data_IF_137567306620
#
_entry.id   IF_137567306620
#
_cell.length_a   1.000
_cell.length_b   1.000
_cell.length_c   1.000
_cell.angle_alpha   90.00
_cell.angle_beta   90.00
_cell.angle_gamma   90.00
#
_symmetry.space_group_name_H-M   'P 1'
#
loop_
_entity.id
_entity.type
_entity.pdbx_description
1 polymer ?
#
# COMPACT_ATOMS: atom_id res chain seq x y z
N UNK A 1 8.06 -0.17 3.65
CA UNK A 1 8.69 -0.80 4.41
C UNK A 1 7.47 -1.08 5.33
N UNK A 2 7.52 -2.54 5.65
CA UNK A 2 7.03 -3.40 6.29
C UNK A 2 7.56 -3.29 8.00
N UNK A 3 6.81 -3.31 8.98
CA UNK A 3 6.79 -3.63 10.36
C UNK A 3 6.28 -4.76 10.81
N UNK A 4 7.47 -6.30 11.37
CA UNK A 4 7.03 -7.29 11.86
C UNK A 4 6.14 -7.18 12.81
N UNK A 5 5.71 -8.18 12.83
CA UNK A 5 4.58 -8.71 13.66
C UNK A 5 5.11 -8.26 15.29
N UNK A 6 4.98 -7.88 16.24
CA UNK A 6 4.73 -7.63 17.75
C UNK A 6 5.95 -6.51 18.09
N UNK A 7 6.51 -5.63 17.05
CA UNK A 7 7.37 -4.65 17.08
C UNK A 7 6.74 -3.33 17.41
N UNK A 8 4.93 -3.57 17.11
CA UNK A 8 4.34 -2.23 18.02
C UNK A 8 3.23 -2.77 18.74
N UNK A 9 3.03 -1.80 20.07
CA UNK A 9 1.72 -2.20 20.77
C UNK A 9 0.32 -2.64 20.13
N UNK A 10 -0.26 -2.97 21.27
CA UNK A 10 -1.43 -3.15 20.45
C UNK A 10 -2.70 -1.98 20.31
N UNK A 11 -2.50 -0.68 21.64
CA UNK A 11 -3.07 0.64 21.44
C UNK A 11 -2.78 1.25 19.85
N UNK A 12 -1.13 1.24 19.64
CA UNK A 12 -0.61 1.45 18.23
C UNK A 12 -1.51 1.29 17.42
N UNK A 13 -0.80 -0.23 17.29
CA UNK A 13 -1.69 -1.16 16.10
C UNK A 13 -3.29 -0.76 15.92
N UNK A 14 -3.80 -0.86 16.75
CA UNK A 14 -5.11 0.04 17.22
C UNK A 14 -5.68 1.37 16.31
N UNK A 15 -4.66 1.95 16.59
CA UNK A 15 -4.96 3.79 15.99
C UNK A 15 -4.17 3.65 14.61
N UNK A 16 -3.34 2.78 14.22
CA UNK A 16 -3.55 2.94 12.63
C UNK A 16 -3.96 1.91 11.69
N UNK A 17 -4.49 1.35 11.90
CA UNK A 17 -5.50 0.03 11.89
C UNK A 17 -6.75 0.75 11.22
N UNK A 18 -7.26 1.80 12.22
CA UNK A 18 -8.16 2.53 12.57
C UNK A 18 -8.39 3.65 11.14
N UNK A 19 -6.92 4.47 11.15
CA UNK A 19 -6.66 5.28 9.91
C UNK A 19 -6.59 4.94 8.60
N UNK A 20 -6.14 3.35 9.04
CA UNK A 20 -5.73 2.71 7.42
C UNK A 20 -7.02 2.60 7.10
N UNK A 21 -8.45 2.16 7.88
CA UNK A 21 -9.27 1.31 7.66
C UNK A 21 -9.95 2.98 6.72
N UNK A 22 -9.70 4.43 7.61
CA UNK A 22 -10.59 5.41 7.20
C UNK A 22 -10.07 5.82 5.78
N UNK A 23 -9.01 5.69 5.61
CA UNK A 23 -7.88 5.89 4.51
C UNK A 23 -8.49 5.40 3.00
N UNK A 24 -8.81 3.98 3.64
CA UNK A 24 -9.18 2.76 2.41
C UNK A 24 -10.36 2.94 2.15
N UNK A 25 -11.15 3.20 2.95
CA UNK A 25 -12.60 3.72 3.02
C UNK A 25 -12.68 4.73 2.00
N UNK A 26 -12.17 6.11 2.39
CA UNK A 26 -12.67 7.09 1.75
C UNK A 26 -12.14 6.61 -0.18
N UNK A 27 -10.85 6.14 -0.16
CA UNK A 27 -10.52 5.84 -1.36
C UNK A 27 -11.36 4.68 -2.40
N UNK A 28 -11.69 3.87 -1.78
CA UNK A 28 -13.19 3.09 -1.99
C UNK A 28 -14.24 3.86 -2.77
N UNK A 29 -14.50 4.59 -1.99
CA UNK A 29 -15.87 5.58 -2.80
C UNK A 29 -15.21 6.55 -3.76
N UNK A 30 -14.31 7.02 -3.99
CA UNK A 30 -13.98 7.92 -5.19
C UNK A 30 -13.40 6.88 -6.59
N UNK A 31 -12.91 5.32 -6.05
CA UNK A 31 -12.81 4.50 -6.75
C UNK A 31 -14.12 3.41 -7.72
N UNK A 32 -15.15 3.87 -7.18
CA UNK A 32 -16.25 3.57 -7.34
C UNK A 32 -17.13 4.68 -8.72
N UNK A 33 -16.66 6.02 -8.39
CA UNK A 33 -16.77 6.78 -9.62
C UNK A 33 -15.56 7.51 -10.54
N UNK A 34 -14.51 6.74 -10.52
CA UNK A 34 -13.13 7.16 -11.35
C UNK A 34 -12.70 6.11 -12.02
N UNK A 35 -12.87 4.57 -11.44
CA UNK A 35 -12.60 3.35 -12.09
C UNK A 35 -13.69 3.14 -13.15
N UNK A 36 -13.63 2.90 -14.24
CA UNK A 36 -14.08 2.34 -15.59
C UNK A 36 -13.40 0.96 -16.18
N UNK A 37 -13.85 0.40 -17.39
CA UNK A 37 -13.43 -0.56 -18.01
C UNK A 37 -11.99 -0.51 -18.52
N UNK A 38 -11.51 0.73 -18.54
CA UNK A 38 -10.19 1.28 -18.91
C UNK A 38 -8.94 1.16 -17.96
N UNK A 39 -9.79 2.40 -17.23
CA UNK A 39 -8.61 2.58 -15.74
C UNK A 39 -8.80 1.29 -14.58
N UNK A 40 -9.35 0.26 -14.50
CA UNK A 40 -9.38 -0.09 -13.71
C UNK A 40 -8.57 -1.66 -13.80
N UNK A 41 -8.21 -1.84 -14.97
CA UNK A 41 -7.25 -2.91 -15.57
C UNK A 41 -5.57 -2.51 -15.31
N UNK A 42 -5.58 -0.85 -15.63
CA UNK A 42 -4.24 -0.43 -15.23
C UNK A 42 -4.12 -0.14 -13.71
N UNK A 43 -4.91 0.44 -13.26
CA UNK A 43 -4.87 0.01 -11.26
C UNK A 43 -4.13 -1.20 -10.82
N UNK A 44 -5.10 -2.20 -11.83
CA UNK A 44 -4.59 -3.52 -11.30
C UNK A 44 -3.31 -4.07 -11.74
N UNK A 45 -2.75 -3.58 -12.73
CA UNK A 45 -1.20 -4.09 -13.51
C UNK A 45 -0.21 -3.11 -12.60
N UNK A 46 -0.90 -1.56 -11.80
CA UNK A 46 0.42 -1.16 -10.90
C UNK A 46 0.26 -1.91 -9.78
N UNK A 47 -0.69 -2.08 -9.12
CA UNK A 47 -0.52 -2.79 -8.21
C UNK A 47 0.24 -4.08 -8.10
N UNK A 48 0.44 -5.31 -9.25
CA UNK A 48 0.56 -6.17 -9.24
C UNK A 48 2.44 -6.18 -9.29
N UNK A 49 2.67 -4.75 -10.60
CA UNK A 49 3.86 -4.47 -10.41
C UNK A 49 4.47 -3.90 -9.68
N UNK A 50 4.00 -3.22 -8.18
CA UNK A 50 4.44 -2.69 -7.22
C UNK A 50 4.54 -4.11 -6.05
N UNK A 51 3.83 -4.49 -6.26
CA UNK A 51 3.80 -5.83 -5.13
C UNK A 51 4.79 -6.58 -5.71
N UNK A 52 4.87 -7.07 -6.90
CA UNK A 52 6.10 -8.02 -7.50
C UNK A 52 7.69 -7.11 -7.20
N UNK A 53 7.50 -5.96 -7.46
CA UNK A 53 8.80 -4.96 -6.92
C UNK A 53 9.03 -4.90 -5.61
N UNK A 54 8.03 -5.23 -4.81
CA UNK A 54 8.62 -4.73 -3.40
C UNK A 54 9.16 -6.46 -2.76
N UNK A 55 8.78 -7.71 -3.88
CA UNK A 55 8.95 -8.85 -3.29
C UNK A 55 10.93 -8.81 -3.39
N UNK A 56 11.35 -8.20 -4.25
CA UNK A 56 12.58 -7.78 -4.06
C UNK A 56 13.22 -6.59 -3.14
N UNK A 57 13.37 -7.29 -1.74
CA UNK A 57 13.61 -6.87 -0.75
C UNK A 57 15.14 -7.11 -0.15
N UNK A 58 15.65 -6.05 0.82
CA UNK A 58 16.81 -6.54 1.07
C UNK A 58 16.77 -6.31 3.00
N UNK A 59 17.67 -6.74 3.70
CA UNK A 59 17.89 -6.31 5.22
C UNK A 59 18.19 -5.24 4.90
N UNK A 60 17.54 -4.36 6.32
CA UNK A 60 18.36 -3.55 6.75
C UNK A 60 18.65 -2.90 8.13
N UNK A 61 17.66 -3.54 9.19
CA UNK A 61 17.92 -3.34 10.45
C UNK A 61 16.66 -3.41 11.23
N UNK A 62 16.85 -4.44 12.44
CA UNK A 62 16.49 -4.91 13.65
C UNK A 62 14.95 -5.85 12.74
N UNK A 63 15.33 -6.78 11.82
CA UNK A 63 14.25 -7.85 11.54
C UNK A 63 13.51 -6.87 10.08
N UNK A 64 13.83 -5.63 9.73
CA UNK A 64 13.11 -5.15 8.89
C UNK A 64 13.99 -4.72 7.98
N UNK A 65 13.22 -5.02 6.66
CA UNK A 65 13.37 -5.13 4.84
C UNK A 65 13.51 -3.79 4.31
N UNK A 66 14.22 -2.97 3.47
CA UNK A 66 14.24 -2.14 2.92
C UNK A 66 13.91 -3.00 1.09
N UNK A 67 12.67 -1.82 0.74
CA UNK A 67 12.23 -2.36 -0.79
C UNK A 67 11.76 -0.96 -1.41
N UNK A 68 11.31 -1.20 -2.82
CA UNK A 68 10.45 -0.24 -3.07
C UNK A 68 9.38 0.11 -2.78
N UNK A 69 8.36 1.52 -2.49
CA UNK A 69 7.69 1.59 -1.48
C UNK A 69 6.59 1.75 -2.50
N UNK A 70 6.45 2.20 -4.20
CA UNK A 70 5.42 2.22 -4.81
C UNK A 70 4.42 3.67 -4.94
N UNK A 71 4.36 4.15 -3.48
CA UNK A 71 3.17 5.27 -3.53
C UNK A 71 3.64 6.30 -4.39
N UNK A 72 4.59 6.83 -4.33
CA UNK A 72 4.45 7.73 -6.02
C UNK A 72 4.43 7.55 -7.24
N UNK A 73 4.48 6.27 -7.44
CA UNK A 73 4.91 5.81 -8.76
C UNK A 73 3.37 5.23 -8.90
N UNK A 74 2.28 4.99 -7.81
CA UNK A 74 1.30 4.34 -7.88
C UNK A 74 0.37 6.15 -8.39
N UNK A 75 0.48 6.66 -7.70
CA UNK A 75 0.20 8.40 -7.50
C UNK A 75 0.27 9.13 -9.37
N UNK A 76 1.66 8.58 -9.45
CA UNK A 76 1.67 8.90 -10.75
C UNK A 76 0.89 8.51 -12.40
N UNK A 77 1.17 6.91 -12.14
CA UNK A 77 0.52 6.36 -13.30
C UNK A 77 -1.15 6.27 -13.23
N UNK A 78 -1.99 6.43 -12.44
CA UNK A 78 -3.23 5.85 -11.90
C UNK A 78 -3.93 7.05 -10.77
N UNK A 79 -3.16 8.14 -10.43
CA UNK A 79 -3.61 8.59 -9.77
C UNK A 79 -4.14 8.67 -8.04
#
# INVERSE_FOLDING_TARGET
>A
MHIPDGFIDVQTSAIFAGLAAAGVGTALKGARTQLDEKTAPLAGLTAVFIFAVQMLNFPVAAGTSGHLLGGALAAVLVG
#
